data_IF_137897599893
#
_entry.id   IF_137897599893
#
_cell.length_a   1.000
_cell.length_b   1.000
_cell.length_c   1.000
_cell.angle_alpha   90.00
_cell.angle_beta   90.00
_cell.angle_gamma   90.00
#
_symmetry.space_group_name_H-M   'P 1'
#
loop_
_entity.id
_entity.type
_entity.pdbx_description
1 polymer ?
#
# COMPACT_ATOMS: atom_id res chain seq x y z
N UNK A 1 -12.19 -22.16 -1.35
CA UNK A 1 -12.16 -20.73 -2.08
C UNK A 1 -12.39 -19.78 -1.32
N UNK A 2 -13.76 -19.97 -1.00
CA UNK A 2 -14.05 -18.79 -0.34
C UNK A 2 -13.43 -18.61 0.66
N UNK A 3 -12.30 -19.12 2.20
CA UNK A 3 -11.69 -18.56 2.28
C UNK A 3 -10.38 -18.16 2.32
N UNK A 4 -10.32 -18.73 1.10
CA UNK A 4 -8.98 -18.16 0.50
C UNK A 4 -8.94 -17.06 -0.26
N UNK A 5 -10.09 -16.34 -0.45
CA UNK A 5 -10.70 -15.01 -0.96
C UNK A 5 -10.35 -14.46 0.22
N UNK A 6 -11.33 -14.68 1.20
CA UNK A 6 -11.34 -13.58 2.47
C UNK A 6 -10.02 -13.59 3.05
N UNK A 7 -8.97 -14.56 3.31
CA UNK A 7 -8.03 -14.21 3.76
C UNK A 7 -7.29 -13.08 2.85
N UNK A 8 -7.00 -13.21 1.52
CA UNK A 8 -6.38 -12.59 0.42
C UNK A 8 -6.98 -10.99 0.39
N UNK A 9 -8.37 -10.78 0.71
CA UNK A 9 -8.97 -9.59 1.19
C UNK A 9 -8.45 -8.88 2.31
N UNK A 10 -8.10 -9.38 3.78
CA UNK A 10 -7.95 -8.92 4.64
C UNK A 10 -6.09 -8.83 4.51
N UNK A 11 -5.22 -9.82 4.01
CA UNK A 11 -4.26 -9.17 3.77
C UNK A 11 -3.77 -8.15 2.94
N UNK A 12 -4.58 -7.72 2.12
CA UNK A 12 -4.53 -6.57 1.22
C UNK A 12 -4.96 -5.36 1.44
N UNK A 13 -6.39 -5.13 2.82
CA UNK A 13 -6.08 -4.30 3.39
C UNK A 13 -5.34 -3.51 5.01
N UNK A 14 -4.68 -5.02 5.05
CA UNK A 14 -3.71 -4.70 5.91
C UNK A 14 -2.15 -4.33 5.26
N UNK A 15 -2.10 -4.89 4.12
CA UNK A 15 -0.81 -4.14 3.67
C UNK A 15 -0.95 -2.58 3.22
N UNK A 16 -2.18 -2.19 2.82
CA UNK A 16 -2.46 -0.55 2.00
C UNK A 16 -2.35 -0.07 3.22
N UNK A 17 -3.32 -0.32 4.77
CA UNK A 17 -2.88 0.44 5.82
C UNK A 17 -1.32 0.53 6.12
N UNK A 18 -0.71 -0.48 6.12
CA UNK A 18 0.43 0.09 6.14
C UNK A 18 1.47 0.75 5.42
N UNK A 19 1.26 0.71 4.14
CA UNK A 19 1.48 2.01 3.28
C UNK A 19 0.92 3.06 3.80
N UNK A 20 -0.18 3.29 4.36
CA UNK A 20 -0.88 4.63 4.85
C UNK A 20 0.13 4.86 6.04
N UNK A 21 0.18 3.98 6.95
CA UNK A 21 0.77 4.15 8.22
C UNK A 21 2.50 4.75 7.60
N UNK A 22 2.92 4.64 6.49
CA UNK A 22 4.34 4.94 6.14
C UNK A 22 4.76 6.10 5.73
N UNK A 23 3.46 6.83 4.91
CA UNK A 23 3.15 8.37 4.61
C UNK A 23 2.81 8.80 6.20
N UNK A 24 1.82 8.44 7.07
CA UNK A 24 1.49 9.19 8.52
C UNK A 24 3.42 9.55 9.19
N UNK A 25 3.86 7.91 9.31
CA UNK A 25 5.12 8.07 10.27
C UNK A 25 5.72 9.26 9.25
N UNK A 26 6.08 9.59 7.90
CA UNK A 26 7.05 10.08 7.02
C UNK A 26 6.74 11.72 7.65
N UNK A 27 5.27 11.98 7.60
CA UNK A 27 4.78 13.24 7.97
C UNK A 27 4.60 13.66 8.82
N UNK A 28 4.49 12.83 10.14
CA UNK A 28 4.87 12.72 11.76
C UNK A 28 6.07 13.05 12.22
N UNK A 29 7.42 12.86 11.27
CA UNK A 29 9.02 12.78 12.03
C UNK A 29 9.58 13.68 10.88
N UNK A 30 9.16 14.10 10.01
CA UNK A 30 10.27 14.63 9.01
C UNK A 30 9.29 15.80 8.41
N UNK A 31 9.90 16.98 8.35
CA UNK A 31 9.73 18.50 7.22
C UNK A 31 10.04 18.22 6.53
N UNK A 32 9.22 17.91 5.40
CA UNK A 32 9.81 17.32 3.93
C UNK A 32 9.45 19.12 3.32
N UNK A 33 9.92 19.27 2.43
CA UNK A 33 9.52 20.18 1.39
C UNK A 33 8.49 19.77 0.30
N UNK A 34 7.72 20.67 -0.42
CA UNK A 34 6.44 19.80 -1.03
C UNK A 34 7.09 19.12 -2.06
N UNK A 35 7.92 19.03 -3.09
CA UNK A 35 8.37 18.44 -3.87
C UNK A 35 8.66 16.82 -3.17
N UNK A 36 9.45 17.10 -2.80
CA UNK A 36 9.97 15.52 -1.52
C UNK A 36 8.43 15.54 -1.24
N UNK A 37 7.16 15.80 -0.59
CA UNK A 37 6.69 15.07 0.14
C UNK A 37 5.80 14.54 -1.15
N UNK A 38 5.00 15.37 -2.33
CA UNK A 38 4.41 15.17 -3.57
C UNK A 38 5.06 13.36 -4.05
N UNK A 39 6.69 13.75 -4.20
CA UNK A 39 7.56 12.62 -4.77
C UNK A 39 7.36 10.99 -3.84
N UNK A 40 7.33 11.17 -2.15
CA UNK A 40 7.01 10.07 -1.37
C UNK A 40 5.50 10.02 -1.61
N UNK A 41 4.75 10.16 -1.50
CA UNK A 41 2.94 10.68 -2.20
C UNK A 41 2.94 9.38 -2.91
N UNK A 42 3.55 9.98 -4.01
CA UNK A 42 3.71 9.25 -5.71
C UNK A 42 3.97 8.04 -5.26
N UNK A 43 5.45 7.41 -5.20
CA UNK A 43 6.09 6.55 -4.60
C UNK A 43 5.19 5.40 -4.32
N UNK A 44 4.36 5.94 -2.64
CA UNK A 44 3.72 4.82 -1.92
C UNK A 44 2.28 4.54 -2.82
N UNK A 45 1.78 5.06 -3.64
CA UNK A 45 0.93 5.14 -4.41
C UNK A 45 0.42 4.18 -5.57
N UNK A 46 2.31 4.65 -6.33
CA UNK A 46 2.54 3.09 -6.78
C UNK A 46 3.10 2.01 -6.60
N UNK A 47 3.35 1.66 -5.39
CA UNK A 47 3.61 0.98 -4.85
C UNK A 47 1.87 0.32 -4.81
N UNK A 48 1.50 1.00 -4.38
CA UNK A 48 -0.31 0.11 -4.11
C UNK A 48 -0.88 -0.46 -5.29
N UNK A 49 -0.54 0.29 -6.64
CA UNK A 49 -1.23 0.22 -7.77
C UNK A 49 -0.22 -1.11 -8.20
N UNK A 50 0.88 -1.09 -7.84
CA UNK A 50 1.47 -2.69 -8.22
C UNK A 50 1.18 -3.73 -7.63
N UNK A 51 0.84 -3.52 -6.15
CA UNK A 51 0.09 -4.24 -5.02
C UNK A 51 -1.05 -5.03 -5.54
N UNK A 52 -2.13 -4.14 -6.35
CA UNK A 52 -3.16 -4.14 -6.83
C UNK A 52 -3.10 -5.19 -8.26
N UNK A 53 -2.61 -4.45 -8.65
CA UNK A 53 -2.12 -5.79 -10.03
C UNK A 53 -1.54 -7.01 -9.80
N UNK A 54 -0.57 -7.33 -8.85
CA UNK A 54 -0.35 -8.89 -8.95
C UNK A 54 -1.23 -9.52 -8.28
N UNK A 55 -1.99 -8.52 -6.81
CA UNK A 55 -2.97 -9.56 -6.36
C UNK A 55 -4.23 -10.00 -7.29
N UNK A 56 -4.31 -9.29 -8.32
CA UNK A 56 -5.15 -9.87 -9.23
C UNK A 56 -4.74 -10.80 -10.44
N UNK A 57 -3.50 -10.67 -9.96
CA UNK A 57 -3.19 -11.84 -10.97
C UNK A 57 -2.89 -13.35 -10.10
N UNK A 58 -2.16 -12.90 -9.09
CA UNK A 58 -1.66 -14.19 -8.14
C UNK A 58 -3.08 -15.08 -7.92
N UNK A 59 -3.57 -16.29 -8.26
CA UNK A 59 -4.57 -17.22 -7.87
C UNK A 59 -3.98 -17.32 -6.44
N UNK A 60 -4.60 -17.63 -5.11
CA UNK A 60 -3.60 -18.25 -3.72
C UNK A 60 -4.47 -20.01 -4.17
N UNK A 61 -3.34 -20.49 -4.83
CA UNK A 61 -3.53 -22.01 -4.96
C UNK A 61 -3.11 -22.57 -3.73
#
# INVERSE_FOLDING_TARGET
MRVQEEIKKELLKEIYGNIDNIYDFIEARYKLDKPCNDAVIKKLNELKDIIYKVSNLSDLS
#
